data_IF_879340329578
#
_entry.id   IF_879340329578
#
_cell.length_a   1.000
_cell.length_b   1.000
_cell.length_c   1.000
_cell.angle_alpha   90.00
_cell.angle_beta   90.00
_cell.angle_gamma   90.00
#
_symmetry.space_group_name_H-M   'P 1'
#
loop_
_entity.id
_entity.type
_entity.pdbx_description
1 polymer ?
#
# COMPACT_ATOMS: atom_id res chain seq x y z
N UNK A 1 -4.16 29.34 11.18
CA UNK A 1 -3.80 27.85 11.71
C UNK A 1 -5.30 27.27 10.90
N UNK A 2 -4.40 26.05 10.19
CA UNK A 2 -5.53 25.00 9.60
C UNK A 2 -6.46 24.17 10.52
N UNK A 3 -7.28 24.20 10.72
CA UNK A 3 -8.29 23.72 11.41
C UNK A 3 -7.93 22.29 11.44
N UNK A 4 -7.76 21.52 12.13
CA UNK A 4 -7.88 20.10 12.23
C UNK A 4 -8.86 19.47 12.11
N UNK A 5 -9.13 18.99 11.03
CA UNK A 5 -10.12 18.16 10.14
C UNK A 5 -10.42 16.64 11.16
N UNK A 6 -11.52 16.90 12.57
CA UNK A 6 -11.44 15.60 13.28
C UNK A 6 -12.64 14.86 12.59
N UNK A 7 -12.64 13.66 13.29
CA UNK A 7 -13.58 12.47 12.33
C UNK A 7 -14.98 12.90 12.05
N UNK A 8 -15.44 13.96 13.07
CA UNK A 8 -16.96 14.21 12.99
C UNK A 8 -16.84 15.35 12.15
N UNK A 9 -15.83 16.08 11.38
CA UNK A 9 -16.00 16.78 10.12
C UNK A 9 -16.03 16.10 9.17
N UNK A 10 -14.99 14.70 9.05
CA UNK A 10 -15.27 13.67 8.08
C UNK A 10 -16.59 12.89 7.58
N UNK A 11 -17.18 12.82 8.93
CA UNK A 11 -18.70 11.88 9.04
C UNK A 11 -19.70 12.85 8.13
N UNK A 12 -19.24 14.68 8.61
CA UNK A 12 -20.50 15.30 7.54
C UNK A 12 -20.03 15.33 6.75
N UNK A 13 -18.85 14.96 5.93
CA UNK A 13 -18.82 15.10 4.46
C UNK A 13 -18.96 14.39 4.06
N UNK A 14 -18.65 13.19 4.36
CA UNK A 14 -19.46 12.50 3.88
C UNK A 14 -20.88 11.87 3.63
N UNK A 15 -21.43 12.38 5.04
CA UNK A 15 -22.85 12.97 4.32
C UNK A 15 -23.28 13.89 2.98
N UNK A 16 -22.50 14.98 3.36
CA UNK A 16 -22.96 16.93 2.96
C UNK A 16 -22.69 16.51 1.02
N UNK A 17 -21.67 15.68 0.80
CA UNK A 17 -20.58 15.83 -0.34
C UNK A 17 -20.88 14.36 -0.92
N UNK A 18 -21.10 13.47 -0.52
CA UNK A 18 -20.82 11.76 -0.99
C UNK A 18 -21.85 11.06 -0.41
N UNK A 19 -23.09 11.64 -0.22
CA UNK A 19 -24.84 11.35 0.10
C UNK A 19 -24.47 9.77 0.70
N UNK A 20 -23.23 9.53 1.16
CA UNK A 20 -23.09 8.00 2.45
C UNK A 20 -23.70 8.05 3.80
N UNK A 21 -24.81 7.50 4.14
CA UNK A 21 -25.74 7.24 5.52
C UNK A 21 -24.16 6.84 6.10
N UNK A 22 -23.85 7.61 7.05
CA UNK A 22 -23.09 7.33 8.43
C UNK A 22 -23.39 7.88 9.38
N UNK A 23 -23.38 7.45 10.96
CA UNK A 23 -24.15 8.12 12.07
C UNK A 23 -23.58 7.48 13.54
N UNK A 24 -24.09 8.08 14.58
CA UNK A 24 -23.30 7.38 15.65
C UNK A 24 -21.53 6.93 15.81
N UNK A 25 -21.50 6.76 17.53
CA UNK A 25 -20.55 6.50 17.64
C UNK A 25 -19.82 4.73 17.45
N UNK A 26 -19.88 3.96 16.60
CA UNK A 26 -19.90 2.96 16.38
C UNK A 26 -19.29 3.42 14.80
N UNK A 27 -20.00 4.10 13.83
CA UNK A 27 -19.59 4.44 12.62
C UNK A 27 -18.52 5.20 12.45
N UNK A 28 -18.28 5.95 13.75
CA UNK A 28 -17.56 7.07 13.99
C UNK A 28 -16.00 6.21 14.55
N UNK A 29 -16.31 5.33 15.37
CA UNK A 29 -14.81 4.05 15.32
C UNK A 29 -14.73 3.65 14.44
N UNK A 30 -15.28 2.90 13.93
CA UNK A 30 -15.25 1.89 12.32
C UNK A 30 -14.44 2.83 11.25
N UNK A 31 -14.54 4.51 10.84
CA UNK A 31 -13.84 5.35 10.19
C UNK A 31 -12.70 5.28 10.83
N UNK A 32 -12.46 5.45 11.91
CA UNK A 32 -11.07 5.47 12.97
C UNK A 32 -10.14 4.65 12.27
N UNK A 33 -10.55 3.57 12.75
CA UNK A 33 -9.58 1.98 12.60
C UNK A 33 -9.67 1.59 10.95
N UNK A 34 -10.27 1.87 9.89
CA UNK A 34 -9.72 2.05 8.64
C UNK A 34 -9.24 3.02 7.78
N UNK A 35 -8.34 3.57 8.69
CA UNK A 35 -7.71 5.29 8.25
C UNK A 35 -8.18 6.41 7.55
N UNK A 36 -9.41 6.89 8.28
CA UNK A 36 -9.92 7.87 7.93
C UNK A 36 -10.61 8.02 6.26
N UNK A 37 -10.35 9.14 5.39
CA UNK A 37 -10.94 9.18 4.59
C UNK A 37 -9.85 8.70 3.41
N UNK A 38 -8.98 7.91 4.07
CA UNK A 38 -7.98 7.54 2.71
C UNK A 38 -8.60 5.88 2.55
N UNK A 39 -9.33 5.26 3.28
CA UNK A 39 -10.18 3.73 2.66
C UNK A 39 -11.05 3.95 1.93
N UNK A 40 -12.04 5.51 2.40
CA UNK A 40 -12.75 5.31 1.23
C UNK A 40 -12.45 6.08 0.01
N UNK A 41 -11.32 6.76 -0.22
CA UNK A 41 -10.67 7.47 -1.29
C UNK A 41 -10.27 5.96 -1.91
N UNK A 42 -9.55 5.02 -1.56
CA UNK A 42 -9.29 3.98 -2.60
C UNK A 42 -10.32 2.88 -2.91
N UNK A 43 -10.81 2.58 -2.58
CA UNK A 43 -12.33 1.77 -2.53
C UNK A 43 -13.45 2.51 -3.66
N UNK A 44 -13.39 3.68 -3.97
CA UNK A 44 -14.16 4.26 -4.89
C UNK A 44 -14.53 4.06 -6.17
N UNK A 45 -13.43 3.62 -6.92
CA UNK A 45 -13.54 2.92 -8.47
C UNK A 45 -13.19 1.69 -8.50
N UNK A 46 -13.77 0.91 -9.51
CA UNK A 46 -13.75 -0.07 -10.44
C UNK A 46 -12.89 0.04 -10.87
N UNK A 47 -11.17 -0.65 -11.31
CA UNK A 47 -10.21 -0.11 -12.52
C UNK A 47 -10.16 1.22 -13.29
N UNK A 48 -10.93 2.04 -13.30
CA UNK A 48 -11.18 3.13 -14.07
C UNK A 48 -11.95 3.85 -13.68
N UNK A 49 -10.87 5.29 -13.42
CA UNK A 49 -11.69 6.62 -12.28
C UNK A 49 -13.21 6.51 -13.20
N UNK A 50 -13.14 6.42 -14.44
CA UNK A 50 -14.90 6.63 -14.66
C UNK A 50 -16.14 5.64 -14.01
N UNK A 51 -15.46 4.52 -13.64
CA UNK A 51 -16.13 3.68 -12.87
C UNK A 51 -16.28 3.84 -11.02
N UNK A 52 -17.32 4.59 -11.12
CA UNK A 52 -17.21 5.36 -9.64
C UNK A 52 -18.73 3.98 -8.77
N UNK A 53 -18.10 3.58 -7.74
CA UNK A 53 -19.09 2.61 -6.78
C UNK A 53 -19.55 3.93 -6.43
N UNK A 54 -21.25 4.05 -6.28
CA UNK A 54 -21.97 4.54 -5.43
C UNK A 54 -22.10 4.30 -4.29
N UNK A 55 -21.44 4.27 -3.58
CA UNK A 55 -22.00 3.57 -1.89
C UNK A 55 -23.16 5.17 -1.39
N UNK A 56 -23.61 4.12 -0.80
CA UNK A 56 -25.25 4.69 0.01
C UNK A 56 -24.88 4.84 1.05
N UNK A 57 -24.33 3.81 1.88
CA UNK A 57 -24.63 3.41 3.66
C UNK A 57 -23.05 2.98 3.79
N UNK A 58 -22.20 3.30 4.77
CA UNK A 58 -20.98 3.61 5.12
C UNK A 58 -20.63 1.80 5.40
N UNK A 59 -21.45 0.87 5.45
CA UNK A 59 -21.16 -0.34 5.81
C UNK A 59 -20.66 -1.14 4.41
N UNK A 60 -20.86 -0.77 3.54
CA UNK A 60 -20.84 -0.82 2.44
C UNK A 60 -19.46 -0.45 2.02
N UNK A 61 -18.61 0.64 2.44
CA UNK A 61 -17.67 1.26 2.14
C UNK A 61 -16.37 0.14 3.45
N UNK A 62 -17.08 -0.44 4.51
CA UNK A 62 -16.60 -0.94 5.62
C UNK A 62 -16.43 -2.30 4.45
N UNK A 63 -17.93 -2.79 4.22
CA UNK A 63 -17.21 -4.57 2.91
C UNK A 63 -16.22 -4.57 2.62
N UNK A 64 -15.64 -3.90 1.43
CA UNK A 64 -15.09 -3.85 0.49
C UNK A 64 -13.63 -3.82 1.25
N UNK A 65 -13.72 -2.60 2.22
CA UNK A 65 -12.45 -2.65 3.22
C UNK A 65 -11.74 -3.94 3.88
N UNK A 66 -12.72 -4.70 4.77
CA UNK A 66 -12.60 -6.25 5.23
C UNK A 66 -12.09 -6.92 3.88
N UNK A 67 -12.72 -7.23 3.11
CA UNK A 67 -12.93 -8.11 1.60
C UNK A 67 -11.02 -7.76 1.43
N UNK A 68 -10.59 -6.24 0.94
CA UNK A 68 -9.16 -6.33 0.55
C UNK A 68 -8.27 -6.38 1.78
N UNK A 69 -8.72 -6.23 3.24
CA UNK A 69 -7.62 -6.84 4.00
C UNK A 69 -7.84 -8.35 4.43
N UNK A 70 -8.74 -8.96 4.08
CA UNK A 70 -8.15 -10.50 4.18
C UNK A 70 -7.63 -10.82 3.43
N UNK A 71 -8.17 -10.54 1.92
CA UNK A 71 -7.55 -10.65 1.10
C UNK A 71 -5.78 -10.57 0.65
N UNK A 72 -5.70 -8.84 1.67
CA UNK A 72 -4.01 -9.50 2.15
C UNK A 72 -3.78 -10.09 2.99
N UNK A 73 -3.78 -10.36 4.13
CA UNK A 73 -3.91 -11.55 5.02
C UNK A 73 -3.58 -12.55 4.46
N UNK A 74 -4.18 -13.43 3.37
CA UNK A 74 -3.99 -14.24 2.48
C UNK A 74 -3.01 -14.48 1.71
N UNK A 75 -2.83 -13.33 0.88
CA UNK A 75 -1.53 -13.20 0.17
C UNK A 75 -0.01 -12.57 0.83
N UNK A 76 -0.51 -11.55 1.49
CA UNK A 76 0.96 -11.00 1.90
C UNK A 76 2.21 -11.80 2.66
N UNK A 77 1.74 -13.22 3.52
CA UNK A 77 2.51 -13.81 4.03
C UNK A 77 3.44 -14.66 3.09
N UNK A 78 2.57 -15.10 2.17
CA UNK A 78 3.28 -15.77 0.91
C UNK A 78 4.75 -15.11 0.22
N UNK A 79 3.61 -13.58 -0.22
CA UNK A 79 4.46 -12.46 -0.89
C UNK A 79 5.72 -12.56 0.06
N UNK A 80 6.04 -12.06 0.94
CA UNK A 80 6.85 -11.82 2.16
C UNK A 80 7.85 -13.23 2.12
N UNK A 81 7.78 -14.05 2.26
CA UNK A 81 8.60 -15.58 2.14
C UNK A 81 8.90 -15.24 0.97
N UNK A 82 8.52 -15.30 -0.46
CA UNK A 82 9.33 -15.31 -1.28
C UNK A 82 10.19 -14.40 -1.84
N UNK A 83 9.52 -13.23 -1.27
CA UNK A 83 10.57 -11.58 -1.05
C UNK A 83 11.83 -12.39 -0.09
N UNK A 84 11.55 -12.69 0.59
CA UNK A 84 12.57 -12.52 1.88
C UNK A 84 13.60 -13.73 1.22
N UNK A 85 13.43 -14.98 0.46
CA UNK A 85 13.54 -15.77 0.03
C UNK A 85 14.64 -15.26 -1.00
N UNK A 86 14.33 -14.22 -2.01
CA UNK A 86 14.63 -13.83 -3.37
C UNK A 86 15.87 -12.99 -2.94
N UNK A 87 15.45 -12.29 -1.43
CA UNK A 87 16.74 -11.46 -1.10
C UNK A 87 17.73 -12.31 -0.49
N UNK A 88 17.65 -12.88 0.22
CA UNK A 88 18.42 -14.20 0.76
C UNK A 88 19.04 -14.95 -0.40
N UNK A 89 18.83 -15.29 -1.17
CA UNK A 89 19.69 -15.83 -2.26
C UNK A 89 20.43 -15.04 -3.29
N UNK A 90 20.14 -13.77 -3.69
CA UNK A 90 20.59 -12.28 -4.26
C UNK A 90 21.99 -12.36 -3.46
N UNK A 91 21.36 -12.16 -2.09
CA UNK A 91 22.59 -11.89 -0.99
C UNK A 91 23.51 -12.93 -0.63
N UNK A 92 23.53 -13.89 -1.28
CA UNK A 92 24.12 -15.24 -0.97
C UNK A 92 24.82 -15.17 -2.31
N UNK A 93 24.24 -15.14 -3.39
CA UNK A 93 25.35 -14.99 -4.63
C UNK A 93 26.53 -13.79 -4.70
N UNK A 94 25.78 -12.43 -4.46
CA UNK A 94 26.81 -11.25 -4.18
C UNK A 94 28.10 -11.64 -3.56
N UNK A 95 27.56 -12.35 -2.21
CA UNK A 95 28.96 -12.70 -1.31
C UNK A 95 29.67 -13.85 -2.30
N UNK A 96 29.56 -14.79 -2.53
CA UNK A 96 30.02 -15.45 -3.35
C UNK A 96 31.01 -15.21 -4.67
N UNK A 97 30.11 -13.98 -4.91
CA UNK A 97 31.00 -13.32 -6.37
C UNK A 97 32.00 -12.40 -6.00
N UNK A 98 31.78 -11.98 -4.46
CA UNK A 98 32.79 -10.35 -4.59
C UNK A 98 33.77 -11.51 -3.43
N UNK A 99 33.96 -12.39 -2.74
CA UNK A 99 34.78 -13.07 -1.69
C UNK A 99 35.01 -11.87 -0.75
N UNK A 100 34.35 -10.61 -0.41
CA UNK A 100 34.75 -9.85 0.58
C UNK A 100 32.92 -9.43 1.44
N UNK A 101 32.39 -9.24 2.84
CA UNK A 101 31.57 -8.67 2.89
C UNK A 101 31.21 -7.36 2.77
N UNK A 102 32.06 -7.08 2.91
CA UNK A 102 33.15 -4.71 2.83
C UNK A 102 31.36 -4.84 1.98
N UNK A 103 30.53 -3.90 2.10
CA UNK A 103 29.47 -3.09 1.15
C UNK A 103 30.30 -2.26 0.36
N UNK A 104 31.19 -1.41 0.19
CA UNK A 104 31.86 -0.38 -0.19
C UNK A 104 32.28 -1.21 -1.48
N UNK A 105 33.01 -2.05 -0.79
CA UNK A 105 34.05 -3.09 -2.03
C UNK A 105 32.91 -3.67 -2.51
N UNK A 106 31.81 -4.27 -2.55
CA UNK A 106 31.09 -5.07 -3.77
C UNK A 106 30.48 -3.57 -4.28
N UNK A 107 30.18 -2.47 -3.55
CA UNK A 107 29.51 -1.61 -4.34
C UNK A 107 30.58 -1.03 -5.77
N UNK A 108 31.99 -0.98 -5.21
CA UNK A 108 32.61 -0.21 -6.06
C UNK A 108 33.62 -0.69 -6.93
N UNK A 109 33.19 -2.42 -7.07
CA UNK A 109 33.77 -3.42 -7.89
C UNK A 109 32.66 -3.76 -8.79
N UNK A 110 31.81 -4.19 -8.25
CA UNK A 110 30.66 -4.98 -8.92
C UNK A 110 29.71 -4.26 -9.68
N UNK A 111 29.06 -3.36 -8.59
CA UNK A 111 27.87 -2.52 -8.97
C UNK A 111 28.40 -1.51 -10.47
N UNK A 112 29.44 -0.87 -10.18
CA UNK A 112 29.54 0.18 -11.50
C UNK A 112 30.30 -1.00 -12.42
N UNK A 113 30.82 -1.84 -12.15
CA UNK A 113 30.84 -2.79 -12.87
C UNK A 113 29.52 -3.14 -14.39
N UNK A 114 28.72 -3.68 -13.32
CA UNK A 114 27.56 -3.97 -14.31
C UNK A 114 26.93 -2.63 -14.93
N UNK A 115 27.20 -1.36 -13.92
CA UNK A 115 26.58 -0.10 -15.11
C UNK A 115 27.27 0.36 -16.52
N UNK A 116 28.66 -0.18 -16.17
CA UNK A 116 29.30 0.35 -17.25
C UNK A 116 29.64 -0.90 -18.02
N UNK A 117 29.17 -2.57 -17.97
CA UNK A 117 28.92 -3.04 -19.10
C UNK A 117 27.55 -3.54 -19.77
N UNK A 118 26.97 -2.39 -19.68
CA UNK A 118 25.42 -2.25 -20.75
C UNK A 118 25.76 -1.32 -21.88
N UNK A 119 26.86 -0.74 -21.62
CA UNK A 119 27.67 -0.46 -23.36
C UNK A 119 27.32 -1.51 -24.01
N UNK A 120 26.36 -2.45 -24.62
CA UNK A 120 26.55 -2.90 -25.62
C UNK A 120 27.32 -2.47 -26.91
N UNK A 121 28.84 -2.53 -27.62
CA UNK A 121 28.95 -2.24 -28.87
C UNK A 121 28.22 -2.76 -30.28
N UNK A 122 27.85 -2.00 -30.68
CA UNK A 122 26.82 -1.87 -32.14
C UNK A 122 28.24 -2.76 -32.57
#
# INVERSE_FOLDING_TARGET
MSKVKGTDSLMKYLRDHHNINISGSSHKRKLRNIGYYHGYKGYRFISTPNQKIVFTDFNQVLAINTFDMELKSLFYPQMMFIETALKNYVLETILKHSKTDSFDTIYDTKMIQISKGLHFTH
#
